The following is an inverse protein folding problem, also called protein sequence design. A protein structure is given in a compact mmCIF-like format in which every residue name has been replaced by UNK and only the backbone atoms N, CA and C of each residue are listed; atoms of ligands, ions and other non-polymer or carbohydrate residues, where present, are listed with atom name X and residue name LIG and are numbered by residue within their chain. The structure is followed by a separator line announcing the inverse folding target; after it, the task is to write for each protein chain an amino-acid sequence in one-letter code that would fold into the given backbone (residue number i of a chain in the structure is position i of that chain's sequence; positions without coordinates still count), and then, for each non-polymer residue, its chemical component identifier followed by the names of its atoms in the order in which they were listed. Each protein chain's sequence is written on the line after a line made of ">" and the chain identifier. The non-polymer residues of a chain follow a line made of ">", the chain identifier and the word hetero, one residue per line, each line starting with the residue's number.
data_IF_284328630263
#
_entry.id   IF_284328630263
#
_cell.length_a   1.000
_cell.length_b   1.000
_cell.length_c   1.000
_cell.angle_alpha   90.00
_cell.angle_beta   90.00
_cell.angle_gamma   90.00
#
_symmetry.space_group_name_H-M   'P 1'
#
loop_
_entity.id
_entity.type
_entity.pdbx_description
1 polymer ?
#
# COMPACT_ATOMS: atom_id res chain seq x y z
N UNK A 1 30.26 44.81 -16.98
CA UNK A 1 29.66 43.52 -16.55
C UNK A 1 29.74 42.53 -17.19
N UNK A 2 30.47 41.55 -16.79
CA UNK A 2 30.83 40.28 -17.85
C UNK A 2 30.14 39.06 -18.56
N UNK A 3 29.92 39.24 -19.86
CA UNK A 3 29.22 38.14 -20.69
C UNK A 3 29.55 36.48 -20.18
N UNK A 4 28.65 35.65 -20.06
CA UNK A 4 29.26 34.12 -19.48
C UNK A 4 29.57 33.43 -21.02
N UNK A 5 30.87 32.97 -20.74
CA UNK A 5 31.78 32.49 -21.85
C UNK A 5 31.18 31.05 -21.49
N UNK A 6 30.67 30.65 -22.71
CA UNK A 6 30.30 29.01 -23.00
C UNK A 6 31.61 28.19 -23.79
N UNK A 7 32.01 27.51 -22.49
CA UNK A 7 33.74 26.06 -23.08
C UNK A 7 32.89 24.87 -23.41
N UNK A 8 32.88 24.69 -24.85
CA UNK A 8 32.50 23.30 -25.24
C UNK A 8 34.16 22.88 -25.00
N UNK A 9 34.15 21.57 -23.70
CA UNK A 9 35.21 20.95 -24.17
C UNK A 9 34.70 19.53 -25.38
N UNK A 10 34.85 19.25 -26.37
CA UNK A 10 34.65 18.06 -26.94
C UNK A 10 36.26 17.25 -26.73
N UNK A 11 35.18 16.18 -26.51
CA UNK A 11 36.05 14.66 -26.32
C UNK A 11 35.78 13.48 -26.75
N UNK A 12 36.55 13.45 -27.75
CA UNK A 12 35.69 12.14 -28.79
C UNK A 12 35.61 10.78 -27.92
N UNK A 13 34.41 10.32 -28.04
CA UNK A 13 33.99 9.02 -28.43
C UNK A 13 34.98 7.38 -27.59
N UNK A 14 34.37 7.13 -26.56
CA UNK A 14 34.42 5.81 -26.78
C UNK A 14 33.57 5.23 -25.41
N UNK A 15 32.65 6.08 -24.55
CA UNK A 15 32.03 5.20 -23.55
C UNK A 15 30.90 6.52 -23.52
N UNK A 16 29.68 6.04 -23.98
CA UNK A 16 28.49 7.51 -23.96
C UNK A 16 28.58 7.93 -22.53
N UNK A 17 28.99 8.68 -21.67
CA UNK A 17 28.33 9.64 -20.61
C UNK A 17 28.71 11.07 -20.81
N UNK A 18 27.58 12.24 -21.58
CA UNK A 18 27.68 13.34 -21.16
C UNK A 18 27.11 14.05 -19.86
N UNK A 19 28.29 14.21 -19.13
CA UNK A 19 27.91 15.40 -17.96
C UNK A 19 27.69 16.81 -18.38
N UNK A 20 26.28 16.99 -17.66
CA UNK A 20 26.09 18.82 -17.82
C UNK A 20 26.21 19.30 -16.65
N UNK A 21 26.92 20.38 -16.32
CA UNK A 21 27.58 21.01 -14.78
C UNK A 21 26.58 22.27 -14.82
N UNK A 22 25.56 22.38 -14.20
CA UNK A 22 24.69 23.22 -14.12
C UNK A 22 25.16 24.36 -13.15
N UNK A 23 25.78 25.50 -12.59
CA UNK A 23 25.72 26.36 -11.77
C UNK A 23 25.40 27.21 -11.11
N UNK A 24 24.79 27.15 -10.14
CA UNK A 24 24.23 28.42 -9.38
C UNK A 24 24.20 28.15 -7.72
N UNK A 25 24.80 29.14 -7.07
CA UNK A 25 24.89 28.78 -5.86
C UNK A 25 25.72 28.11 -5.08
N UNK A 26 26.73 27.78 -6.06
CA UNK A 26 28.13 27.00 -4.96
C UNK A 26 27.99 25.93 -4.61
N UNK A 27 26.91 24.87 -4.20
CA UNK A 27 26.94 23.43 -4.12
C UNK A 27 26.99 22.37 -5.69
N UNK A 28 28.20 21.82 -5.71
CA UNK A 28 28.55 20.95 -7.23
C UNK A 28 27.11 19.75 -6.49
N UNK A 29 25.78 19.52 -7.39
CA UNK A 29 25.38 18.58 -7.08
C UNK A 29 25.45 18.07 -8.85
N UNK A 30 25.36 16.77 -8.64
CA UNK A 30 25.77 15.82 -9.70
C UNK A 30 24.54 15.81 -10.27
N UNK A 31 23.66 16.23 -11.35
CA UNK A 31 22.34 15.74 -12.04
C UNK A 31 22.46 14.43 -12.75
N UNK A 32 22.26 13.30 -12.87
CA UNK A 32 22.75 12.11 -13.42
C UNK A 32 21.48 12.20 -14.88
N UNK A 33 22.37 12.35 -15.77
CA UNK A 33 20.79 12.76 -16.93
C UNK A 33 19.83 11.47 -16.98
N UNK A 34 18.74 11.99 -17.41
CA UNK A 34 17.88 10.70 -17.68
C UNK A 34 18.04 9.66 -18.82
N UNK A 35 19.47 9.94 -19.58
CA UNK A 35 19.54 8.87 -20.43
C UNK A 35 20.70 8.26 -20.00
N UNK A 36 21.17 8.08 -18.50
CA UNK A 36 21.98 7.06 -17.78
C UNK A 36 21.36 6.15 -17.73
N UNK A 37 20.08 6.50 -16.91
CA UNK A 37 19.52 5.21 -16.37
C UNK A 37 19.02 4.04 -17.34
N UNK A 38 18.37 5.08 -18.54
CA UNK A 38 18.12 3.60 -19.52
C UNK A 38 19.15 3.10 -19.91
N UNK A 39 20.13 3.26 -20.61
CA UNK A 39 21.65 3.05 -20.78
C UNK A 39 22.38 1.73 -20.07
N UNK A 40 21.88 1.84 -18.99
CA UNK A 40 22.34 1.41 -17.55
C UNK A 40 21.59 0.26 -17.68
N UNK A 41 20.09 0.57 -17.58
CA UNK A 41 19.10 -0.35 -17.40
C UNK A 41 19.03 -1.86 -19.22
N UNK A 42 18.94 -1.10 -20.11
CA UNK A 42 19.37 -1.68 -21.07
C UNK A 42 21.26 -2.08 -21.70
N UNK A 43 21.80 -1.95 -21.00
CA UNK A 43 23.07 -2.62 -20.86
C UNK A 43 23.30 -3.80 -19.72
N UNK A 44 22.51 -3.50 -18.65
CA UNK A 44 21.87 -4.94 -17.51
C UNK A 44 21.80 -6.12 -18.34
N UNK A 45 19.95 -5.92 -19.41
CA UNK A 45 19.67 -6.73 -20.19
C UNK A 45 20.44 -7.25 -21.71
N UNK A 46 21.24 -6.39 -21.61
CA UNK A 46 22.39 -6.90 -22.83
C UNK A 46 23.33 -7.99 -22.56
N UNK A 47 23.91 -8.03 -21.12
CA UNK A 47 24.79 -8.13 -20.77
C UNK A 47 24.04 -9.92 -19.78
N UNK A 48 23.04 -10.23 -19.62
CA UNK A 48 21.75 -10.99 -19.41
C UNK A 48 21.68 -11.91 -20.68
N UNK A 49 21.18 -11.23 -21.77
CA UNK A 49 20.52 -12.00 -22.90
C UNK A 49 21.86 -12.35 -23.66
N UNK A 50 22.46 -12.98 -24.34
CA UNK A 50 23.90 -13.97 -24.93
C UNK A 50 23.39 -13.40 -26.69
N UNK A 51 24.47 -12.82 -27.13
CA UNK A 51 24.60 -11.92 -28.52
C UNK A 51 24.00 -12.79 -29.44
N UNK A 52 23.31 -12.60 -30.32
CA UNK A 52 22.79 -13.33 -31.26
C UNK A 52 20.96 -12.75 -31.92
N UNK A 53 21.32 -12.27 -33.39
CA UNK A 53 20.08 -11.36 -33.87
C UNK A 53 18.44 -12.47 -33.68
N UNK A 54 17.47 -11.54 -32.88
CA UNK A 54 16.51 -11.79 -32.75
C UNK A 54 16.14 -12.43 -31.11
N UNK A 55 16.63 -11.94 -30.36
CA UNK A 55 16.92 -12.54 -28.82
C UNK A 55 15.60 -11.47 -28.34
N UNK A 56 14.62 -12.58 -28.39
CA UNK A 56 13.47 -12.13 -27.20
C UNK A 56 13.74 -12.47 -25.67
N UNK A 57 13.80 -10.95 -24.95
CA UNK A 57 13.63 -11.00 -23.99
C UNK A 57 12.50 -11.52 -22.82
N UNK A 58 12.74 -12.06 -21.88
CA UNK A 58 11.85 -12.39 -21.00
C UNK A 58 11.60 -11.19 -20.88
N UNK A 59 10.08 -11.35 -19.94
CA UNK A 59 9.14 -9.96 -19.41
C UNK A 59 9.44 -9.59 -17.98
N UNK A 60 9.60 -10.61 -17.83
CA UNK A 60 9.96 -11.13 -15.71
C UNK A 60 11.73 -10.27 -16.10
N UNK A 61 12.47 -10.34 -17.41
CA UNK A 61 14.07 -9.62 -16.79
C UNK A 61 13.66 -8.41 -16.69
N UNK A 62 12.83 -7.96 -17.57
CA UNK A 62 12.18 -6.27 -18.05
C UNK A 62 11.79 -5.95 -16.55
N UNK A 63 10.89 -6.58 -15.93
CA UNK A 63 10.22 -6.14 -14.66
C UNK A 63 11.31 -6.49 -14.13
N UNK A 64 12.26 -7.21 -13.84
CA UNK A 64 13.67 -7.56 -12.79
C UNK A 64 14.67 -5.72 -12.96
N UNK A 65 14.78 -5.64 -13.86
CA UNK A 65 15.36 -4.56 -14.46
C UNK A 65 15.42 -3.21 -13.84
N UNK A 66 13.93 -2.68 -13.92
CA UNK A 66 12.81 -1.93 -13.73
C UNK A 66 13.04 -2.03 -12.25
N UNK A 67 12.22 -2.98 -11.88
CA UNK A 67 12.45 -3.38 -10.29
C UNK A 67 13.69 -2.84 -9.57
N UNK A 68 14.83 -3.13 -9.92
CA UNK A 68 16.41 -3.05 -9.33
C UNK A 68 16.64 -1.18 -9.43
N UNK A 69 16.37 -1.09 -10.38
CA UNK A 69 16.69 0.66 -11.00
C UNK A 69 16.05 1.51 -10.31
N UNK A 70 14.72 1.18 -10.41
CA UNK A 70 13.85 2.05 -9.81
C UNK A 70 13.54 1.96 -7.86
N UNK A 71 14.20 0.76 -7.57
CA UNK A 71 13.84 0.65 -6.18
C UNK A 71 12.08 0.04 -5.88
N UNK A 72 11.78 -0.21 -6.94
CA UNK A 72 10.31 -0.38 -6.62
C UNK A 72 9.88 -1.84 -6.53
N UNK A 73 8.84 -2.55 -5.94
CA UNK A 73 8.10 -4.22 -6.15
C UNK A 73 8.10 -4.01 -7.52
N UNK A 74 8.45 -5.46 -7.88
CA UNK A 74 8.27 -6.27 -8.81
C UNK A 74 6.41 -6.09 -9.46
N UNK A 75 5.95 -6.48 -8.72
CA UNK A 75 4.27 -6.41 -8.63
C UNK A 75 3.97 -5.09 -9.05
N UNK A 76 4.59 -3.82 -8.91
CA UNK A 76 4.18 -2.74 -9.29
C UNK A 76 4.68 -2.43 -10.30
N UNK A 77 5.97 -2.98 -10.64
CA UNK A 77 6.10 -2.54 -12.33
C UNK A 77 5.14 -3.47 -13.09
N UNK A 78 4.84 -4.82 -12.87
CA UNK A 78 3.84 -5.79 -13.79
C UNK A 78 2.50 -5.03 -13.66
N UNK A 79 2.11 -4.17 -12.85
CA UNK A 79 1.17 -3.90 -12.96
C UNK A 79 1.02 -2.34 -13.32
N UNK A 80 2.05 -1.95 -13.86
CA UNK A 80 2.22 -0.21 -14.69
C UNK A 80 2.62 -0.91 -16.46
N UNK A 81 3.39 -2.19 -16.29
CA UNK A 81 3.61 -2.37 -17.63
C UNK A 81 1.79 -2.33 -18.60
N UNK A 82 1.88 -1.84 -19.68
CA UNK A 82 0.66 -1.23 -20.72
C UNK A 82 0.44 -3.25 -20.74
N UNK A 83 -1.07 -3.17 -20.60
CA UNK A 83 -1.95 -4.52 -21.32
C UNK A 83 -1.58 -5.34 -22.35
N UNK A 84 -0.99 -4.06 -23.42
CA UNK A 84 0.05 -4.78 -24.51
C UNK A 84 0.93 -5.77 -24.13
N UNK A 85 1.66 -5.82 -23.39
CA UNK A 85 3.06 -6.39 -22.65
C UNK A 85 2.68 -7.27 -21.66
N UNK A 86 1.77 -6.54 -20.53
CA UNK A 86 1.84 -7.59 -18.75
C UNK A 86 1.76 -9.12 -19.29
N UNK A 87 1.16 -9.42 -19.99
CA UNK A 87 0.75 -10.84 -20.32
C UNK A 87 1.82 -11.56 -21.73
N UNK A 88 2.83 -10.76 -21.94
CA UNK A 88 2.98 -11.10 -22.53
C UNK A 88 4.53 -12.52 -22.07
N UNK A 89 5.02 -13.68 -22.60
CA UNK A 89 6.31 -14.16 -21.73
C UNK A 89 7.48 -13.35 -22.13
N UNK A 90 7.67 -13.21 -23.22
CA UNK A 90 8.88 -12.31 -24.08
C UNK A 90 8.33 -10.73 -24.65
N UNK A 91 9.43 -10.25 -24.84
CA UNK A 91 9.39 -8.72 -25.49
C UNK A 91 10.52 -8.50 -26.35
N UNK A 92 10.12 -7.95 -27.07
CA UNK A 92 11.62 -7.48 -28.40
C UNK A 92 12.44 -6.49 -27.49
N UNK A 93 13.62 -6.12 -28.44
CA UNK A 93 14.71 -5.43 -27.37
C UNK A 93 13.90 -4.08 -27.15
N UNK A 94 13.03 -3.32 -28.57
CA UNK A 94 12.46 -2.35 -28.87
C UNK A 94 11.29 -2.13 -28.00
N UNK A 95 10.53 -3.49 -27.61
CA UNK A 95 9.74 -3.62 -26.99
C UNK A 95 9.83 -2.99 -25.52
N UNK A 96 10.90 -4.16 -24.90
CA UNK A 96 11.49 -3.68 -23.54
C UNK A 96 12.27 -2.15 -23.25
N UNK A 97 12.65 -1.80 -24.55
CA UNK A 97 13.12 -0.11 -24.45
C UNK A 97 12.04 0.62 -24.04
N UNK A 98 10.84 0.53 -25.05
CA UNK A 98 9.43 0.71 -24.91
C UNK A 98 9.02 1.12 -23.23
N UNK A 99 9.04 -0.18 -22.71
CA UNK A 99 8.92 -0.41 -21.45
C UNK A 99 9.58 0.00 -20.35
N UNK A 100 10.58 0.27 -20.21
CA UNK A 100 11.99 0.98 -19.48
C UNK A 100 11.24 2.46 -19.79
N UNK A 101 11.32 3.53 -20.34
CA UNK A 101 10.94 4.61 -21.07
C UNK A 101 9.42 4.88 -20.48
N UNK A 102 8.73 3.85 -20.34
CA UNK A 102 7.37 4.44 -19.67
C UNK A 102 7.65 4.82 -17.77
N UNK A 103 8.40 4.46 -17.28
CA UNK A 103 8.88 4.86 -16.08
C UNK A 103 9.94 5.51 -16.06
N UNK A 104 10.69 6.49 -17.01
CA UNK A 104 11.67 7.60 -16.69
C UNK A 104 10.62 8.98 -15.91
N UNK A 105 9.52 9.06 -16.20
CA UNK A 105 8.56 10.20 -15.56
C UNK A 105 8.17 9.61 -14.34
N UNK A 106 7.96 8.64 -13.44
CA UNK A 106 7.79 8.47 -12.58
C UNK A 106 8.10 9.23 -11.13
N UNK A 107 7.33 9.69 -10.89
CA UNK A 107 7.03 10.12 -10.03
C UNK A 107 7.41 9.13 -8.47
N UNK A 108 7.68 9.64 -7.30
CA UNK A 108 8.11 8.65 -6.41
C UNK A 108 6.67 9.45 -4.63
N UNK A 109 6.31 8.56 -4.14
CA UNK A 109 5.80 9.07 -2.49
C UNK A 109 6.99 9.66 -1.81
N UNK A 110 6.42 10.80 -1.69
CA UNK A 110 7.19 11.29 -0.39
C UNK A 110 6.02 10.81 0.85
N UNK A 111 4.76 10.44 0.97
CA UNK A 111 4.14 9.86 1.60
C UNK A 111 3.27 9.03 1.33
N UNK A 112 2.00 8.22 2.09
CA UNK A 112 1.29 7.68 1.54
C UNK A 112 0.19 7.43 2.64
N UNK A 113 -1.26 7.64 1.96
CA UNK A 113 -2.11 7.57 2.82
C UNK A 113 -2.34 6.20 2.73
N UNK A 114 -2.71 6.22 4.27
CA UNK A 114 -3.78 5.13 4.59
C UNK A 114 -5.19 5.20 5.25
N UNK A 115 -5.86 4.65 4.25
CA UNK A 115 -7.61 4.68 4.55
C UNK A 115 -8.26 3.65 5.65
N UNK A 116 -8.67 3.83 6.23
CA UNK A 116 -10.00 3.08 6.49
C UNK A 116 -11.01 3.09 7.20
N UNK A 117 -11.49 1.55 6.83
CA UNK A 117 -13.51 1.52 6.66
C UNK A 117 -13.59 0.47 7.55
N UNK A 118 -14.97 0.25 7.84
CA UNK A 118 -15.60 -0.69 9.09
C UNK A 118 -16.46 -1.39 8.22
N UNK A 119 -17.81 -0.84 8.90
CA UNK A 119 -19.08 -2.08 8.04
C UNK A 119 -19.48 -1.04 6.61
N UNK A 120 -19.85 -2.05 5.97
CA UNK A 120 -20.59 -1.56 4.25
C UNK A 120 -22.25 -1.96 4.38
N UNK A 121 -22.73 -1.14 4.33
CA UNK A 121 -24.00 -1.58 4.00
C UNK A 121 -24.71 -0.32 2.81
N UNK A 122 -25.87 -1.35 1.74
CA UNK A 122 -26.09 -0.55 0.62
C UNK A 122 -27.13 0.80 1.51
N UNK A 123 -27.37 1.88 0.98
CA UNK A 123 -28.29 3.22 1.53
C UNK A 123 -29.69 2.20 1.64
N UNK A 124 -29.91 1.44 1.22
CA UNK A 124 -31.72 0.90 1.35
C UNK A 124 -31.69 0.04 2.18
N UNK A 125 -30.86 -0.62 2.16
CA UNK A 125 -30.31 -1.65 3.22
C UNK A 125 -30.22 -1.61 4.57
N UNK A 126 -29.41 -0.32 4.76
CA UNK A 126 -29.16 0.28 6.09
C UNK A 126 -30.36 0.85 6.87
N UNK A 127 -30.91 -0.25 7.65
CA UNK A 127 -32.34 0.57 8.57
C UNK A 127 -32.00 0.44 9.48
N UNK A 128 -31.04 -0.45 10.40
CA UNK A 128 -30.72 -0.82 11.73
C UNK A 128 -29.55 0.17 11.82
N UNK A 129 -28.76 0.40 11.49
CA UNK A 129 -27.67 1.28 11.63
C UNK A 129 -27.12 2.66 10.93
N UNK A 130 -28.37 3.10 10.77
CA UNK A 130 -28.86 4.70 10.30
C UNK A 130 -27.80 5.55 11.56
N UNK A 131 -27.34 6.59 10.52
CA UNK A 131 -26.01 7.56 11.94
C UNK A 131 -25.06 6.86 12.54
N UNK A 132 -24.87 5.60 12.24
CA UNK A 132 -23.33 4.80 12.86
C UNK A 132 -22.44 5.43 11.96
N UNK A 133 -21.40 6.05 12.80
CA UNK A 133 -20.00 6.90 12.21
C UNK A 133 -18.93 5.39 11.53
N UNK A 134 -19.20 4.49 11.85
CA UNK A 134 -18.43 2.76 11.43
C UNK A 134 -19.06 2.25 10.19
N UNK A 135 -20.64 3.19 9.85
CA UNK A 135 -21.23 2.40 8.71
C UNK A 135 -21.28 2.95 7.68
N UNK A 136 -20.07 2.27 6.53
CA UNK A 136 -20.61 3.53 5.43
C UNK A 136 -21.32 2.89 4.46
N UNK A 137 -22.21 3.86 3.33
CA UNK A 137 -22.79 3.18 1.98
C UNK A 137 -22.03 2.75 1.48
N UNK A 138 -21.50 1.74 0.66
CA UNK A 138 -21.49 0.67 -0.10
C UNK A 138 -21.52 1.64 -1.66
N UNK A 139 -22.60 2.72 -1.76
CA UNK A 139 -22.54 3.69 -2.98
C UNK A 139 -21.12 4.24 -3.08
N UNK A 140 -20.72 4.69 -1.81
CA UNK A 140 -19.63 5.67 -1.14
C UNK A 140 -18.54 5.18 -1.60
N UNK A 141 -18.27 3.91 -0.96
CA UNK A 141 -17.38 3.22 -1.17
C UNK A 141 -17.29 2.94 -2.36
N UNK A 142 -17.64 2.63 -3.09
CA UNK A 142 -17.43 2.57 -4.93
C UNK A 142 -17.20 3.88 -5.45
N UNK A 143 -17.51 4.94 -4.97
CA UNK A 143 -17.54 6.27 -5.58
C UNK A 143 -15.98 6.64 -5.08
N UNK A 144 -15.53 6.33 -4.05
CA UNK A 144 -13.80 6.91 -3.45
C UNK A 144 -13.50 5.67 -4.34
N UNK A 145 -13.52 4.20 -4.17
CA UNK A 145 -12.65 3.19 -5.20
C UNK A 145 -12.89 3.29 -6.94
N UNK A 146 -13.91 3.50 -7.20
CA UNK A 146 -14.01 4.67 -8.77
C UNK A 146 -12.48 5.87 -8.95
N UNK A 147 -12.48 7.00 -7.83
CA UNK A 147 -12.16 8.05 -8.03
C UNK A 147 -10.38 7.44 -7.50
N UNK A 148 -10.14 6.64 -7.27
CA UNK A 148 -8.19 6.23 -6.51
C UNK A 148 -8.70 5.84 -8.06
N UNK A 149 -8.90 4.90 -8.22
CA UNK A 149 -8.82 4.41 -10.01
C UNK A 149 -8.79 5.11 -11.14
N UNK A 150 -9.55 6.10 -11.28
CA UNK A 150 -9.32 7.32 -12.52
C UNK A 150 -8.08 8.22 -12.48
N UNK A 151 -7.87 8.38 -11.18
CA UNK A 151 -6.57 9.28 -10.75
C UNK A 151 -4.96 8.28 -10.64
N UNK A 152 -5.03 6.89 -11.28
CA UNK A 152 -4.24 5.80 -11.19
C UNK A 152 -3.19 5.60 -9.74
N UNK A 153 -4.15 5.63 -8.99
CA UNK A 153 -3.85 4.98 -7.66
C UNK A 153 -3.56 3.46 -7.86
N UNK A 154 -2.44 3.42 -7.04
CA UNK A 154 -1.96 1.73 -6.84
C UNK A 154 -2.01 1.67 -5.15
N UNK A 155 -2.87 -0.37 -5.12
CA UNK A 155 -2.69 -0.03 -3.74
C UNK A 155 -1.62 -0.95 -3.21
N UNK A 156 -0.91 -0.83 -2.00
CA UNK A 156 0.41 -1.33 -1.61
C UNK A 156 0.29 -2.49 -0.43
N UNK A 157 0.80 -3.62 -0.21
CA UNK A 157 0.75 -3.91 0.83
C UNK A 157 1.25 -3.81 2.28
N UNK A 158 1.13 -4.02 3.42
CA UNK A 158 1.54 -3.32 4.29
C UNK A 158 3.26 -4.03 4.93
N UNK A 159 3.59 -4.76 4.06
CA UNK A 159 4.88 -5.40 3.74
C UNK A 159 5.77 -4.46 2.80
N UNK A 160 5.15 -3.92 1.91
CA UNK A 160 5.45 -2.85 0.58
C UNK A 160 5.55 -1.66 1.65
N UNK A 161 4.32 -1.14 2.40
CA UNK A 161 4.49 0.12 3.52
C UNK A 161 5.49 0.18 4.34
N UNK A 162 5.88 -1.21 4.99
CA UNK A 162 7.14 -1.18 5.64
C UNK A 162 7.97 -1.18 5.51
N UNK A 163 8.79 -1.91 4.37
CA UNK A 163 10.06 -1.62 3.53
C UNK A 163 10.18 -0.06 2.86
N UNK A 164 8.67 0.25 2.64
CA UNK A 164 8.69 2.50 2.09
C UNK A 164 9.34 2.49 3.37
N UNK A 165 8.89 2.65 4.55
CA UNK A 165 8.88 3.28 6.01
C UNK A 165 10.14 2.79 6.59
N UNK A 166 11.33 2.01 6.21
CA UNK A 166 12.51 2.09 6.36
C UNK A 166 13.29 2.06 4.94
N UNK A 167 13.07 2.65 4.49
CA UNK A 167 13.93 3.43 3.20
C UNK A 167 14.66 1.99 1.99
N UNK A 168 13.76 0.77 2.31
CA UNK A 168 14.26 -0.61 1.65
C UNK A 168 14.00 -0.49 -0.16
N UNK A 169 12.73 0.18 0.14
CA UNK A 169 11.77 0.91 -1.92
C UNK A 169 11.60 2.12 -1.99
N UNK A 170 11.36 2.24 -2.44
CA UNK A 170 10.53 3.60 -3.13
C UNK A 170 9.23 2.93 -3.82
N UNK A 171 8.55 3.41 -3.53
CA UNK A 171 6.75 3.45 -3.98
C UNK A 171 6.32 4.53 -5.03
N UNK A 172 5.26 4.41 -5.82
CA UNK A 172 4.76 5.13 -7.17
C UNK A 172 4.03 6.41 -5.96
N UNK A 173 4.08 7.50 -6.50
CA UNK A 173 2.84 9.07 -6.25
C UNK A 173 1.93 8.93 -5.57
N UNK A 174 1.37 7.96 -6.63
CA UNK A 174 -0.05 7.62 -6.28
C UNK A 174 -0.26 6.68 -5.61
N UNK A 175 0.40 5.87 -4.83
CA UNK A 175 0.41 4.66 -3.72
C UNK A 175 -1.01 4.78 -2.32
N UNK A 176 -1.62 3.98 -2.42
CA UNK A 176 -2.14 4.07 -1.52
C UNK A 176 -2.26 2.87 -0.31
N UNK A 177 -2.51 2.29 0.41
CA UNK A 177 -3.35 1.90 2.09
C UNK A 177 -4.36 1.51 1.76
N UNK A 178 -5.41 0.50 1.74
CA UNK A 178 -6.42 0.69 2.00
C UNK A 178 -6.72 -0.83 3.11
N UNK A 179 -7.19 -0.19 3.91
CA UNK A 179 -7.68 -1.34 5.34
C UNK A 179 -9.11 -1.09 5.68
N UNK A 180 -9.29 -2.64 6.12
CA UNK A 180 -10.43 -2.76 6.80
C UNK A 180 -10.13 -2.80 8.35
N UNK A 181 -11.57 -2.94 9.38
CA UNK A 181 -11.17 -3.21 11.28
C UNK A 181 -12.43 -3.67 11.26
N UNK A 182 -12.03 -4.78 12.10
CA UNK A 182 -12.89 -5.62 12.95
C UNK A 182 -13.51 -7.45 11.98
N UNK A 183 -13.62 -7.37 10.91
CA UNK A 183 -13.81 -8.32 10.09
C UNK A 183 -15.37 -8.66 9.97
N UNK A 184 -15.84 -7.13 9.22
CA UNK A 184 -17.17 -7.66 9.35
C UNK A 184 -17.50 -8.40 7.98
N UNK A 185 -18.33 -8.91 7.69
CA UNK A 185 -19.08 -10.30 6.65
C UNK A 185 -19.36 -8.96 5.57
N UNK A 186 -19.78 -7.97 5.68
CA UNK A 186 -19.98 -7.18 4.84
C UNK A 186 -18.64 -6.60 3.98
N UNK A 187 -17.57 -6.72 4.48
CA UNK A 187 -16.12 -6.20 3.71
C UNK A 187 -16.26 -7.36 2.59
N UNK A 188 -16.78 -8.80 2.59
CA UNK A 188 -16.72 -9.38 1.45
C UNK A 188 -17.57 -9.82 0.75
N UNK A 189 -18.59 -9.52 1.37
CA UNK A 189 -19.87 -9.33 0.56
C UNK A 189 -19.83 -8.27 -0.68
N UNK A 190 -19.73 -7.07 -0.03
CA UNK A 190 -19.71 -5.38 -0.63
C UNK A 190 -18.07 -4.92 -1.16
N UNK A 191 -17.52 -5.10 -0.23
CA UNK A 191 -16.12 -4.71 -0.43
C UNK A 191 -15.28 -5.44 -1.34
N UNK A 192 -15.11 -6.51 -1.39
CA UNK A 192 -14.47 -7.23 -2.01
C UNK A 192 -14.62 -7.55 -3.51
N UNK A 193 -16.01 -7.75 -4.59
CA UNK A 193 -16.07 -7.38 -5.60
C UNK A 193 -15.57 -6.44 -6.01
N UNK A 194 -16.03 -4.91 -5.21
CA UNK A 194 -15.92 -3.49 -6.13
C UNK A 194 -14.26 -2.94 -6.40
N UNK A 195 -13.40 -3.73 -4.85
CA UNK A 195 -11.80 -4.16 -5.08
C UNK A 195 -11.42 -4.65 -6.33
N UNK A 196 -11.80 -5.53 -6.47
CA UNK A 196 -11.45 -6.58 -7.33
C UNK A 196 -11.94 -6.45 -8.73
N UNK A 197 -12.82 -5.52 -8.87
CA UNK A 197 -13.29 -4.91 -10.05
C UNK A 197 -12.18 -3.94 -10.64
N UNK A 198 -11.63 -2.93 -9.56
CA UNK A 198 -10.92 -1.67 -9.61
C UNK A 198 -9.45 -2.05 -9.58
N UNK A 199 -9.10 -3.58 -9.46
CA UNK A 199 -7.57 -4.14 -9.31
C UNK A 199 -6.84 -4.05 -7.86
N UNK A 200 -7.62 -3.42 -7.03
CA UNK A 200 -7.59 -3.06 -5.74
C UNK A 200 -7.08 -4.24 -4.99
N UNK A 201 -5.93 -3.91 -3.95
CA UNK A 201 -6.10 -4.75 -2.35
C UNK A 201 -6.41 -4.16 -1.20
N UNK A 202 -6.35 -5.16 -0.50
CA UNK A 202 -6.94 -4.01 1.25
C UNK A 202 -6.47 -4.81 2.55
N UNK A 203 -6.41 -5.03 3.57
CA UNK A 203 -5.59 -5.44 4.71
C UNK A 203 -7.36 -5.71 5.11
N UNK A 204 -7.52 -6.59 6.20
CA UNK A 204 -8.34 -6.33 6.99
C UNK A 204 -7.68 -6.62 8.24
N UNK A 205 -8.00 -5.78 9.64
CA UNK A 205 -7.50 -6.24 11.17
C UNK A 205 -8.57 -6.76 11.58
N UNK A 206 -8.12 -8.27 11.82
CA UNK A 206 -8.77 -9.28 12.36
C UNK A 206 -8.54 -9.17 14.31
N UNK A 207 -10.13 -9.59 14.89
CA UNK A 207 -10.39 -9.55 15.53
C UNK A 207 -10.50 -11.29 15.69
N UNK A 208 -9.51 -11.95 15.94
CA UNK A 208 -9.80 -13.03 15.84
C UNK A 208 -10.73 -13.81 16.72
N UNK A 209 -11.01 -13.73 18.02
CA UNK A 209 -11.83 -14.46 19.01
C UNK A 209 -13.36 -14.24 18.22
N UNK A 210 -13.96 -13.44 17.36
CA UNK A 210 -15.00 -13.19 16.66
C UNK A 210 -15.15 -14.03 15.11
N UNK A 211 -14.36 -14.36 14.70
CA UNK A 211 -13.83 -14.88 13.43
C UNK A 211 -14.57 -16.54 13.48
N UNK A 212 -15.95 -16.73 12.58
CA UNK A 212 -16.78 -18.12 12.54
C UNK A 212 -15.84 -19.23 12.35
N UNK A 213 -16.18 -20.30 12.87
CA UNK A 213 -15.70 -21.54 12.35
C UNK A 213 -16.27 -21.83 10.79
N UNK A 214 -17.59 -21.63 10.47
CA UNK A 214 -18.54 -22.02 9.45
C UNK A 214 -18.77 -20.63 8.84
N UNK A 215 -18.92 -20.76 7.32
CA UNK A 215 -19.63 -19.54 6.34
C UNK A 215 -21.03 -19.21 6.68
N UNK A 216 -21.59 -18.04 7.30
CA UNK A 216 -23.07 -17.88 7.15
C UNK A 216 -23.37 -17.20 6.07
N UNK A 217 -24.58 -16.84 5.15
CA UNK A 217 -25.36 -16.02 4.87
C UNK A 217 -25.31 -14.42 5.36
N UNK A 218 -24.90 -13.82 4.46
CA UNK A 218 -24.94 -12.08 4.75
C UNK A 218 -26.34 -11.33 5.13
N UNK A 219 -26.78 -11.52 6.02
CA UNK A 219 -27.83 -10.44 6.24
C UNK A 219 -28.02 -8.82 6.90
N UNK A 220 -28.31 -7.61 6.24
CA UNK A 220 -27.91 -6.51 6.66
C UNK A 220 -28.57 -5.85 8.27
N UNK A 221 -29.39 -6.48 8.33
CA UNK A 221 -29.94 -6.18 9.60
C UNK A 221 -29.20 -7.46 10.99
N UNK A 222 -28.29 -8.02 10.78
CA UNK A 222 -27.72 -8.56 11.81
C UNK A 222 -25.79 -8.22 11.73
N UNK A 223 -25.08 -8.37 12.51
CA UNK A 223 -24.03 -8.17 12.48
C UNK A 223 -22.86 -9.62 12.65
N UNK A 224 -22.35 -9.66 11.75
CA UNK A 224 -22.16 -10.85 10.82
C UNK A 224 -20.45 -10.71 10.53
N UNK A 225 -19.87 -11.49 10.83
CA UNK A 225 -17.77 -11.62 11.02
C UNK A 225 -17.78 -12.41 10.13
N UNK A 226 -16.41 -12.62 9.35
CA UNK A 226 -15.97 -13.93 8.41
C UNK A 226 -15.55 -15.37 9.10
N UNK A 227 -15.61 -15.93 8.31
CA UNK A 227 -15.04 -17.42 8.62
C UNK A 227 -13.75 -17.81 8.30
N UNK A 228 -13.26 -18.86 9.45
CA UNK A 228 -11.80 -19.15 8.72
C UNK A 228 -11.77 -19.74 7.35
N UNK A 229 -12.58 -20.32 6.78
CA UNK A 229 -12.43 -20.60 5.31
C UNK A 229 -12.75 -19.72 4.10
N UNK A 230 -13.68 -18.43 4.59
CA UNK A 230 -13.78 -17.72 3.96
C UNK A 230 -12.64 -16.04 3.46
N UNK A 231 -11.97 -16.64 4.65
CA UNK A 231 -10.59 -15.60 4.53
C UNK A 231 -9.59 -16.53 3.61
N UNK A 232 -9.76 -17.98 3.25
CA UNK A 232 -8.69 -18.35 2.76
C UNK A 232 -9.21 -18.24 1.07
N UNK A 233 -10.90 -17.99 0.99
CA UNK A 233 -11.70 -17.72 -0.22
C UNK A 233 -10.88 -16.58 -0.80
N UNK A 234 -11.16 -15.52 0.11
CA UNK A 234 -10.67 -14.41 -0.32
C UNK A 234 -8.92 -13.33 -0.72
N UNK A 235 -7.81 -14.21 -0.49
CA UNK A 235 -6.87 -13.83 -0.11
C UNK A 235 -5.98 -13.50 -1.73
N UNK A 236 -7.09 -13.38 -2.72
CA UNK A 236 -6.72 -12.33 -3.91
C UNK A 236 -6.91 -11.10 -4.06
N UNK A 237 -7.31 -10.73 -2.70
CA UNK A 237 -7.93 -9.25 -2.45
C UNK A 237 -7.25 -8.80 -0.83
N UNK A 238 -7.71 -9.43 -0.30
CA UNK A 238 -7.56 -9.00 1.08
C UNK A 238 -6.24 -9.74 1.83
N UNK A 239 -5.50 -9.23 2.73
CA UNK A 239 -4.53 -9.77 3.52
C UNK A 239 -5.11 -9.60 5.04
N UNK A 240 -4.66 -10.40 5.88
CA UNK A 240 -5.53 -10.33 7.04
C UNK A 240 -4.24 -9.98 8.46
N UNK A 241 -4.62 -9.09 9.07
CA UNK A 241 -3.59 -8.72 10.26
C UNK A 241 -4.28 -8.64 11.59
N UNK A 242 -3.59 -8.38 12.89
CA UNK A 242 -3.93 -8.58 14.09
C UNK A 242 -4.57 -7.11 14.61
N UNK A 243 -6.11 -7.34 15.05
CA UNK A 243 -6.70 -6.34 16.06
C UNK A 243 -7.45 -6.74 17.48
N UNK A 244 -6.25 -7.75 18.17
CA UNK A 244 -6.66 -8.41 19.59
C UNK A 244 -7.71 -9.91 19.20
N UNK A 245 -7.61 -10.40 20.04
CA UNK A 245 -8.53 -12.22 20.02
C UNK A 245 -9.39 -11.76 20.90
N UNK A 246 -9.65 -10.95 21.70
CA UNK A 246 -10.71 -10.71 22.49
C UNK A 246 -10.63 -9.80 23.48
N UNK A 247 -9.75 -8.21 23.38
CA UNK A 247 -9.74 -6.99 23.93
C UNK A 247 -10.44 -5.95 23.45
N UNK A 248 -11.34 -6.04 21.82
CA UNK A 248 -11.84 -4.85 21.67
C UNK A 248 -13.04 -4.75 22.12
N UNK A 249 -12.91 -4.08 23.32
CA UNK A 249 -14.02 -3.43 24.21
C UNK A 249 -13.25 -2.33 25.02
N UNK A 250 -14.05 -1.43 25.66
CA UNK A 250 -13.94 -0.31 26.54
C UNK A 250 -13.66 -0.72 28.15
N UNK A 251 -13.51 0.02 28.85
CA UNK A 251 -14.07 0.21 30.28
C UNK A 251 -14.06 1.44 30.41
N UNK A 252 -14.72 2.25 30.60
CA UNK A 252 -15.39 3.47 30.63
C UNK A 252 -14.85 4.30 29.29
N UNK A 253 -13.55 4.84 29.22
CA UNK A 253 -12.85 6.07 27.70
C UNK A 253 -11.83 5.17 27.09
N UNK A 254 -11.07 4.15 28.06
CA UNK A 254 -10.24 3.46 27.48
C UNK A 254 -10.28 1.99 27.26
N UNK A 255 -10.00 1.96 26.06
CA UNK A 255 -9.38 0.20 25.13
C UNK A 255 -9.03 -0.78 26.38
N UNK A 256 -9.72 -1.79 26.60
CA UNK A 256 -9.06 -3.24 27.06
C UNK A 256 -7.80 -3.31 27.37
N UNK A 257 -7.34 -3.28 26.31
CA UNK A 257 -5.64 -2.75 25.83
C UNK A 257 -4.78 -2.13 26.84
N UNK A 258 -5.28 -0.93 27.20
CA UNK A 258 -4.82 0.28 27.81
C UNK A 258 -5.03 -0.18 29.66
N UNK A 259 -6.30 -0.79 29.94
CA UNK A 259 -6.84 -1.20 31.46
C UNK A 259 -6.40 -2.38 31.76
N UNK A 260 -6.37 -3.20 31.17
CA UNK A 260 -6.25 -4.88 31.29
C UNK A 260 -4.47 -5.33 31.69
N UNK A 261 -4.28 -6.35 32.78
CA UNK A 261 -2.93 -6.53 33.43
C UNK A 261 -2.10 -6.51 31.74
N UNK A 262 -1.03 -6.36 32.34
CA UNK A 262 -0.22 -6.51 31.15
C UNK A 262 0.21 -8.13 30.13
N UNK A 263 0.00 -9.09 31.42
CA UNK A 263 0.22 -10.54 31.17
C UNK A 263 -0.79 -11.24 30.46
N UNK A 264 -2.49 -10.71 30.63
CA UNK A 264 -3.49 -10.83 29.83
C UNK A 264 -3.79 -10.22 28.38
N UNK A 265 -2.93 -9.08 28.07
CA UNK A 265 -2.43 -8.16 27.09
C UNK A 265 -1.94 -9.15 26.12
N UNK A 266 -0.71 -9.96 26.46
CA UNK A 266 0.01 -10.42 26.13
C UNK A 266 0.00 -11.55 25.44
N UNK A 267 -1.28 -12.23 26.31
CA UNK A 267 -1.47 -13.63 26.03
C UNK A 267 -2.50 -13.24 24.47
N UNK A 268 -3.85 -12.16 24.64
CA UNK A 268 -4.39 -12.22 23.83
C UNK A 268 -3.21 -11.83 23.01
N UNK A 269 -2.72 -10.94 22.71
CA UNK A 269 -1.76 -10.64 21.54
C UNK A 269 -1.28 -11.88 21.22
N UNK A 270 -0.61 -12.98 22.03
CA UNK A 270 0.29 -13.41 21.37
C UNK A 270 -0.80 -14.56 20.50
N UNK A 271 -2.19 -15.02 20.84
CA UNK A 271 -3.03 -15.69 20.39
C UNK A 271 -3.30 -15.00 19.10
N UNK A 272 -3.71 -13.79 19.26
CA UNK A 272 -3.88 -12.96 17.93
C UNK A 272 -2.99 -13.15 16.65
N UNK A 273 -1.76 -13.49 16.96
CA UNK A 273 -0.72 -13.24 16.16
C UNK A 273 -0.43 -14.72 15.58
N UNK A 274 -0.37 -15.85 16.38
CA UNK A 274 -0.62 -16.93 16.32
C UNK A 274 -1.46 -17.29 14.96
N UNK A 275 -2.74 -17.48 15.07
CA UNK A 275 -3.96 -17.42 15.04
C UNK A 275 -3.85 -16.86 13.12
N UNK A 276 -3.31 -15.91 12.76
CA UNK A 276 -2.60 -14.98 11.29
C UNK A 276 -1.79 -15.38 10.82
N UNK A 277 -0.46 -15.25 11.68
CA UNK A 277 1.05 -14.87 11.40
C UNK A 277 1.07 -13.82 10.81
N UNK A 278 0.92 -12.58 11.31
CA UNK A 278 1.12 -11.48 10.77
C UNK A 278 1.97 -10.52 11.84
N UNK A 279 2.85 -9.82 11.60
CA UNK A 279 3.68 -8.78 11.81
C UNK A 279 3.11 -7.35 12.21
N UNK A 280 1.69 -7.54 12.21
CA UNK A 280 1.01 -6.44 12.06
C UNK A 280 -0.39 -6.00 12.53
N UNK A 281 -0.83 -5.02 13.51
CA UNK A 281 -1.47 -4.75 14.27
C UNK A 281 -2.05 -3.80 14.33
N UNK A 282 -3.42 -3.37 14.17
CA UNK A 282 -4.25 -1.90 14.37
C UNK A 282 -4.71 -1.95 15.92
N UNK A 283 -4.42 -1.01 16.46
CA UNK A 283 -5.27 -0.37 18.25
C UNK A 283 -6.77 -0.59 18.13
N UNK A 284 -7.25 -1.32 18.90
CA UNK A 284 -8.78 -0.84 19.03
C UNK A 284 -9.12 0.30 19.79
N UNK A 285 -9.78 1.17 18.67
CA UNK A 285 -10.06 2.44 18.70
C UNK A 285 -8.95 3.62 18.51
N UNK A 286 -8.12 3.46 17.92
CA UNK A 286 -6.90 3.57 17.87
C UNK A 286 -6.08 4.14 19.19
N UNK A 287 -6.49 3.46 20.62
CA UNK A 287 -5.92 3.89 21.56
C UNK A 287 -5.05 2.90 22.27
N UNK A 288 -3.11 3.39 22.26
CA UNK A 288 -2.11 3.06 22.57
C UNK A 288 -1.40 3.57 24.03
N UNK A 289 -0.50 2.59 24.75
CA UNK A 289 0.39 3.60 25.57
C UNK A 289 1.46 2.94 25.54
N UNK A 290 2.55 3.81 25.89
CA UNK A 290 3.84 2.77 26.07
C UNK A 290 4.30 1.61 27.04
N UNK A 291 3.01 0.93 27.61
CA UNK A 291 2.90 -0.02 28.48
C UNK A 291 2.40 -0.89 27.09
N UNK A 292 1.69 -0.86 26.48
CA UNK A 292 0.80 -1.42 25.17
C UNK A 292 1.85 -1.45 24.15
N UNK A 293 2.60 -0.41 23.71
CA UNK A 293 3.80 -1.00 22.67
C UNK A 293 4.56 -1.62 23.09
N UNK A 294 5.12 -2.06 24.48
CA UNK A 294 6.22 -2.84 24.80
C UNK A 294 5.73 -4.38 24.84
N UNK A 295 3.90 -4.37 25.25
CA UNK A 295 3.28 -5.74 25.23
C UNK A 295 3.81 -5.97 23.65
N UNK A 296 3.61 -5.30 22.77
CA UNK A 296 3.04 -5.71 21.19
C UNK A 296 4.70 -6.19 20.79
N UNK A 297 5.52 -5.67 21.54
CA UNK A 297 7.35 -6.21 20.80
C UNK A 297 7.66 -7.08 21.68
N UNK A 298 6.83 -7.46 22.69
CA UNK A 298 7.09 -8.53 23.74
C UNK A 298 6.15 -9.78 22.25
N UNK A 299 5.00 -9.47 22.61
CA UNK A 299 4.35 -10.40 21.78
C UNK A 299 4.65 -10.59 20.05
N UNK A 300 5.72 -10.01 19.51
CA UNK A 300 6.43 -10.33 18.46
C UNK A 300 5.55 -9.51 17.19
N UNK A 301 5.10 -8.31 17.19
CA UNK A 301 4.80 -7.26 16.50
C UNK A 301 5.51 -6.34 16.02
N UNK A 302 5.79 -5.95 14.84
CA UNK A 302 6.96 -5.03 14.28
C UNK A 302 6.24 -3.71 13.58
N UNK A 303 4.82 -3.65 13.75
CA UNK A 303 4.15 -2.43 13.03
C UNK A 303 2.82 -2.40 13.48
N UNK A 304 2.27 -1.00 13.91
CA UNK A 304 1.16 -0.92 14.65
C UNK A 304 0.60 0.43 13.99
N UNK A 305 -0.78 0.16 13.84
CA UNK A 305 -1.33 0.89 13.22
C UNK A 305 -2.45 1.92 14.28
N UNK A 306 -2.76 3.00 14.20
CA UNK A 306 -3.67 4.09 14.93
C UNK A 306 -4.52 4.87 13.90
N UNK A 307 -5.15 5.92 14.41
CA UNK A 307 -6.05 6.75 14.11
C UNK A 307 -5.85 8.28 13.37
N UNK A 308 -5.10 8.54 13.40
CA UNK A 308 -4.61 9.89 13.58
C UNK A 308 -4.51 10.02 12.26
N UNK A 309 -5.66 11.17 11.46
CA UNK A 309 -5.21 12.02 10.13
C UNK A 309 -4.61 12.98 9.87
N UNK A 310 -3.38 11.90 9.34
CA UNK A 310 -2.22 12.48 8.55
C UNK A 310 -1.71 11.21 7.52
N UNK A 311 -0.73 10.95 6.56
CA UNK A 311 -0.06 10.26 5.55
C UNK A 311 0.89 9.88 6.71
N UNK A 312 1.17 8.46 6.18
CA UNK A 312 2.63 7.94 6.41
C UNK A 312 3.89 8.60 5.54
N UNK A 313 4.65 8.47 6.73
CA UNK A 313 5.90 9.27 5.55
C UNK A 313 7.14 8.44 6.14
N UNK A 314 8.36 7.99 5.60
CA UNK A 314 9.62 7.34 6.60
C UNK A 314 10.12 8.10 7.71
N UNK A 315 9.36 9.08 8.14
CA UNK A 315 9.93 9.41 9.70
C UNK A 315 8.68 8.98 10.52
N UNK A 316 7.98 8.22 9.88
CA UNK A 316 6.78 8.17 10.86
C UNK A 316 7.47 6.47 12.15
N UNK A 317 6.36 6.43 13.39
CA UNK A 317 7.31 5.79 14.14
C UNK A 317 6.13 4.34 13.63
N UNK A 318 7.35 3.18 13.72
CA UNK A 318 6.16 1.86 13.15
C UNK A 318 5.30 1.76 14.42
N UNK A 319 5.41 1.77 15.56
CA UNK A 319 4.21 1.34 16.83
C UNK A 319 2.86 2.49 16.36
N UNK A 320 3.03 3.62 15.74
CA UNK A 320 2.49 4.95 15.53
C UNK A 320 1.69 4.96 13.98
N UNK A 321 1.57 4.02 13.34
CA UNK A 321 1.46 4.37 11.99
C UNK A 321 0.00 4.90 11.72
N UNK A 322 -0.25 6.45 11.08
CA UNK A 322 -0.91 6.97 10.90
C UNK A 322 -2.06 6.51 9.89
N UNK A 323 -3.19 6.92 10.32
CA UNK A 323 -4.53 6.16 9.57
C UNK A 323 -5.29 7.13 9.34
N UNK A 324 -6.42 7.50 7.58
CA UNK A 324 -7.48 8.34 7.86
C UNK A 324 -8.74 7.50 8.26
N UNK A 325 -9.58 7.54 9.06
CA UNK A 325 -10.29 6.86 9.31
C UNK A 325 -11.80 7.44 8.72
N UNK A 326 -12.72 6.87 7.60
CA UNK A 326 -13.56 6.95 6.38
C UNK A 326 -14.69 6.72 7.84
N UNK A 327 -15.60 7.82 7.43
CA UNK A 327 -16.87 7.96 7.94
C UNK A 327 -17.86 8.09 7.18
N UNK A 328 -19.22 8.11 7.20
CA UNK A 328 -20.32 9.09 6.47
C UNK A 328 -20.11 10.16 6.00
N UNK A 329 -19.97 11.10 7.07
CA UNK A 329 -19.39 13.06 6.76
C UNK A 329 -18.01 12.74 5.79
N UNK A 330 -17.37 11.92 5.62
CA UNK A 330 -16.15 11.71 4.48
C UNK A 330 -16.48 11.33 3.07
N UNK A 331 -17.13 12.69 2.69
CA UNK A 331 -17.57 12.89 1.09
C UNK A 331 -16.57 12.92 0.27
N UNK A 332 -16.60 12.89 -0.86
CA UNK A 332 -15.67 13.04 -2.17
C UNK A 332 -14.60 14.58 -1.90
N UNK A 333 -15.14 15.06 -1.86
CA UNK A 333 -14.01 16.87 -1.56
C UNK A 333 -13.89 16.33 -0.28
N UNK A 334 -13.42 15.58 1.04
CA UNK A 334 -12.64 15.37 2.13
C UNK A 334 -12.13 14.24 1.72
N UNK A 335 -12.14 13.11 1.11
CA UNK A 335 -11.99 11.72 0.76
C UNK A 335 -10.89 12.36 -0.10
N UNK A 336 -10.89 13.13 -1.24
CA UNK A 336 -9.32 13.65 -2.23
C UNK A 336 -8.78 14.47 -1.24
N UNK A 337 -8.85 15.09 -0.27
CA UNK A 337 -7.91 15.90 0.67
C UNK A 337 -7.00 14.48 0.91
N UNK A 338 -7.55 13.57 1.88
CA UNK A 338 -7.11 12.76 2.83
C UNK A 338 -6.26 11.92 1.33
N UNK A 339 -6.38 11.55 0.08
CA UNK A 339 -5.60 11.13 -0.65
C UNK A 339 -4.75 11.87 -1.23
N UNK A 340 -4.70 13.03 -1.44
CA UNK A 340 -4.38 13.91 -1.75
C UNK A 340 -4.12 14.65 -3.70
N UNK A 341 -5.86 14.30 -3.67
CA UNK A 341 -6.50 14.36 -5.03
C UNK A 341 -6.92 15.93 -4.96
N UNK A 342 -6.40 16.60 -6.09
CA UNK A 342 -6.77 17.91 -6.39
C UNK A 342 -8.26 18.30 -6.56
#
# INVERSE_FOLDING_TARGET
>A
MKKPVMIIISLMLLMGSAYFVHTTNGSEQIVESQTTHINEAVSDLITTTAYGQRAMIATNDVIHVISTNYHLPPRLVKARVSEEYKDKESVTMNEARAIIASFEDLKFADRVPIITYHHLLKRDENRRYRGNSLVMSVEMFEEHMKLLHENNYTTITLDELALFMSKQIQLPENSIVITFDDGYLSNFEYGYPILKQYGFKATIFIITGIVRERPIAFHPNYLSFISWPEMETYKDVFEYAGHTHDLHYKEGRYSHLRVKPQQSVLDDLKQSKELLDSDYFAYPYGQYSKKVIRTLEEAGYTHAFTVEPKPVTVKSDPYKIPRYMINPTTKLKRFKKYVGID
#
